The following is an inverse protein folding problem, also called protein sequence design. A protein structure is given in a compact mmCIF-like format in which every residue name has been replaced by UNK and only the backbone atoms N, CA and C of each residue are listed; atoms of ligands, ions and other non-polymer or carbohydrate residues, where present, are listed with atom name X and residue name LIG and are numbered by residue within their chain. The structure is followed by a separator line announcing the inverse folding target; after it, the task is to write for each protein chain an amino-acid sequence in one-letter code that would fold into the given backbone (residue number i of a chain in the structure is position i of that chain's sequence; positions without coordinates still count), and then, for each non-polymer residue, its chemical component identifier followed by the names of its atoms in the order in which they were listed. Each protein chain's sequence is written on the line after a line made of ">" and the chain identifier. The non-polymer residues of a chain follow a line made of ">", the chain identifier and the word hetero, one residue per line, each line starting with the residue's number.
data_IF_191787858274
#
_entry.id   IF_191787858274
#
_cell.length_a   1.000
_cell.length_b   1.000
_cell.length_c   1.000
_cell.angle_alpha   90.00
_cell.angle_beta   90.00
_cell.angle_gamma   90.00
#
_symmetry.space_group_name_H-M   'P 1'
#
loop_
_entity.id
_entity.type
_entity.pdbx_description
1 polymer ?
#
# COMPACT_ATOMS: atom_id res chain seq x y z
N UNK A 1 -32.64 -32.64 0.82
CA UNK A 1 -32.59 -30.92 0.46
C UNK A 1 -31.69 -30.62 -0.87
N UNK A 2 -32.49 -30.49 -2.16
CA UNK A 2 -31.77 -30.10 -3.41
C UNK A 2 -30.85 -28.79 -2.83
N UNK A 3 -29.41 -29.24 -3.22
CA UNK A 3 -28.80 -28.11 -3.31
C UNK A 3 -28.79 -26.98 -4.17
N UNK A 4 -29.14 -26.18 -4.22
CA UNK A 4 -29.76 -25.15 -5.06
C UNK A 4 -28.58 -24.59 -5.83
N UNK A 5 -28.19 -24.77 -7.17
CA UNK A 5 -27.26 -24.43 -8.00
C UNK A 5 -26.77 -23.28 -8.08
N UNK A 6 -25.62 -23.13 -7.79
CA UNK A 6 -24.15 -21.82 -7.86
C UNK A 6 -24.78 -20.77 -8.75
N UNK A 7 -25.96 -20.50 -10.24
CA UNK A 7 -25.97 -20.05 -10.82
C UNK A 7 -27.53 -19.50 -10.08
N UNK A 8 -28.11 -19.32 -9.45
CA UNK A 8 -29.89 -18.73 -8.48
C UNK A 8 -28.94 -17.58 -7.63
N UNK A 9 -27.63 -18.18 -7.48
CA UNK A 9 -27.42 -17.12 -6.02
C UNK A 9 -26.30 -15.54 -6.89
N UNK A 10 -25.69 -16.42 -8.22
CA UNK A 10 -25.45 -15.62 -9.11
C UNK A 10 -25.96 -14.88 -9.82
N UNK A 11 -27.29 -14.87 -9.65
CA UNK A 11 -28.38 -14.55 -10.13
C UNK A 11 -28.83 -12.85 -8.64
N UNK A 12 -28.75 -13.64 -7.69
CA UNK A 12 -28.88 -12.62 -6.87
C UNK A 12 -27.83 -11.28 -6.81
N UNK A 13 -26.97 -11.54 -7.10
CA UNK A 13 -25.56 -10.32 -7.09
C UNK A 13 -25.62 -9.62 -8.43
N UNK A 14 -26.39 -10.23 -9.44
CA UNK A 14 -26.40 -9.39 -10.43
C UNK A 14 -27.97 -8.70 -10.63
N UNK A 15 -28.99 -8.74 -9.27
CA UNK A 15 -30.29 -7.63 -8.71
C UNK A 15 -29.46 -6.42 -8.25
N UNK A 16 -28.29 -6.99 -6.90
CA UNK A 16 -27.58 -5.48 -6.96
C UNK A 16 -27.24 -4.40 -8.44
N UNK A 17 -27.78 -4.22 -8.98
CA UNK A 17 -27.84 -4.17 -10.62
C UNK A 17 -26.82 -3.22 -10.55
N UNK A 18 -26.79 -3.91 -12.13
CA UNK A 18 -25.63 -2.54 -13.14
C UNK A 18 -26.84 -1.07 -13.63
N UNK A 19 -27.48 -1.33 -13.23
CA UNK A 19 -28.92 -0.33 -12.57
C UNK A 19 -28.32 0.97 -11.77
N UNK A 20 -28.14 0.28 -10.57
CA UNK A 20 -27.85 1.26 -9.64
C UNK A 20 -25.91 2.32 -9.26
N UNK A 21 -25.88 1.15 -10.30
CA UNK A 21 -24.29 1.44 -10.57
C UNK A 21 -24.38 2.78 -11.49
N UNK A 22 -25.07 2.35 -13.03
CA UNK A 22 -25.59 3.33 -13.71
C UNK A 22 -25.82 4.40 -13.40
N UNK A 23 -26.69 4.52 -12.65
CA UNK A 23 -27.56 5.45 -11.84
C UNK A 23 -26.61 6.44 -11.20
N UNK A 24 -25.92 5.76 -10.49
CA UNK A 24 -24.98 6.58 -9.92
C UNK A 24 -24.14 7.09 -10.53
N UNK A 25 -23.32 6.69 -11.34
CA UNK A 25 -22.20 7.11 -12.53
C UNK A 25 -22.79 8.24 -13.50
N UNK A 26 -24.18 7.85 -13.52
CA UNK A 26 -24.86 8.93 -14.74
C UNK A 26 -25.59 10.35 -13.84
N UNK A 27 -25.87 10.04 -12.45
CA UNK A 27 -25.99 11.13 -11.63
C UNK A 27 -24.52 12.01 -11.48
N UNK A 28 -23.25 11.78 -10.90
CA UNK A 28 -22.13 11.76 -11.08
C UNK A 28 -22.08 12.88 -12.14
N UNK A 29 -22.09 11.95 -13.66
CA UNK A 29 -21.62 12.95 -15.10
C UNK A 29 -22.32 13.89 -15.15
N UNK A 30 -23.95 13.21 -14.62
CA UNK A 30 -24.90 14.90 -14.92
C UNK A 30 -24.53 15.95 -14.03
N UNK A 31 -24.04 15.96 -12.83
CA UNK A 31 -23.47 16.73 -11.64
C UNK A 31 -22.72 17.68 -12.59
N UNK A 32 -21.66 16.69 -13.24
CA UNK A 32 -20.33 17.59 -13.26
C UNK A 32 -20.27 18.35 -14.76
N UNK A 33 -20.99 17.93 -15.77
CA UNK A 33 -21.90 18.72 -16.40
C UNK A 33 -22.30 19.62 -16.24
N UNK A 34 -23.04 19.69 -15.24
CA UNK A 34 -24.33 20.99 -14.68
C UNK A 34 -23.75 21.96 -14.27
N UNK A 35 -22.00 21.62 -13.45
CA UNK A 35 -21.45 22.29 -12.40
C UNK A 35 -21.85 22.56 -11.05
N UNK A 36 -22.55 21.38 -10.58
CA UNK A 36 -23.34 21.59 -9.23
C UNK A 36 -22.37 20.73 -8.56
N UNK A 37 -21.31 21.30 -7.86
CA UNK A 37 -20.38 21.00 -7.16
C UNK A 37 -20.72 19.91 -5.58
N UNK A 38 -22.19 20.45 -5.24
CA UNK A 38 -22.92 19.83 -3.82
C UNK A 38 -23.41 18.44 -4.91
N UNK A 39 -24.19 18.40 -5.07
CA UNK A 39 -24.40 17.11 -6.22
C UNK A 39 -23.53 16.67 -6.77
N UNK A 40 -22.29 16.76 -7.43
CA UNK A 40 -21.32 15.93 -7.51
C UNK A 40 -20.54 15.22 -6.64
N UNK A 41 -20.36 15.98 -5.18
CA UNK A 41 -19.75 15.33 -4.58
C UNK A 41 -21.18 14.23 -3.25
N UNK A 42 -22.42 14.56 -3.73
CA UNK A 42 -23.16 13.04 -2.89
C UNK A 42 -23.34 11.79 -3.59
N UNK A 43 -23.20 12.33 -5.23
CA UNK A 43 -23.32 11.35 -6.42
C UNK A 43 -22.55 10.14 -6.39
N UNK A 44 -20.87 11.14 -6.15
CA UNK A 44 -19.27 10.47 -5.86
C UNK A 44 -19.59 9.42 -4.43
N UNK A 45 -19.95 10.06 -3.81
CA UNK A 45 -19.88 9.36 -2.33
C UNK A 45 -21.31 8.70 -2.59
N UNK A 46 -22.08 8.50 -2.81
CA UNK A 46 -23.20 7.31 -3.32
C UNK A 46 -22.30 6.15 -4.08
N UNK A 47 -21.43 6.67 -5.32
CA UNK A 47 -21.10 6.15 -5.38
C UNK A 47 -19.92 4.71 -4.96
N UNK A 48 -19.38 5.13 -4.09
CA UNK A 48 -18.39 4.89 -3.27
C UNK A 48 -19.30 3.89 -2.18
N UNK A 49 -20.21 4.01 -1.42
CA UNK A 49 -21.03 3.32 -0.19
C UNK A 49 -21.29 2.01 -1.20
N UNK A 50 -21.93 2.29 -2.98
CA UNK A 50 -22.03 0.98 -3.64
C UNK A 50 -20.92 0.03 -3.86
N UNK A 51 -20.20 0.74 -3.93
CA UNK A 51 -18.72 -0.31 -4.34
C UNK A 51 -18.32 -0.90 -2.94
N UNK A 52 -18.57 -0.44 -1.89
CA UNK A 52 -18.24 -0.86 -0.81
C UNK A 52 -18.99 -2.16 0.17
N UNK A 53 -20.05 -1.51 -0.82
CA UNK A 53 -21.30 -2.87 -0.38
C UNK A 53 -21.23 -4.09 -1.29
N UNK A 54 -21.08 -3.92 -2.28
CA UNK A 54 -20.62 -5.12 -3.63
C UNK A 54 -19.75 -5.16 -2.85
N UNK A 55 -19.09 -5.26 -2.66
CA UNK A 55 -17.53 -5.92 -2.09
C UNK A 55 -17.51 -6.41 -0.67
N UNK A 56 -18.21 -6.00 0.07
CA UNK A 56 -18.85 -6.83 1.72
C UNK A 56 -19.68 -7.92 1.68
N UNK A 57 -20.70 -7.80 -0.18
CA UNK A 57 -21.90 -9.11 0.08
C UNK A 57 -20.60 -9.98 -0.74
N UNK A 58 -20.00 -9.73 -1.52
CA UNK A 58 -18.66 -10.56 -2.53
C UNK A 58 -18.06 -11.67 -1.33
N UNK A 59 -17.28 -10.96 -0.45
CA UNK A 59 -16.36 -11.22 0.77
C UNK A 59 -17.61 -12.09 1.37
N UNK A 60 -18.75 -11.92 1.85
CA UNK A 60 -19.56 -12.57 2.76
C UNK A 60 -20.00 -14.00 2.16
N UNK A 61 -20.26 -13.97 0.33
CA UNK A 61 -20.37 -15.14 -0.38
C UNK A 61 -19.24 -15.81 -0.76
N UNK A 62 -18.33 -15.83 -0.69
CA UNK A 62 -17.16 -16.06 -0.95
C UNK A 62 -16.43 -16.93 0.39
N UNK A 63 -16.77 -16.73 1.54
CA UNK A 63 -17.02 -17.28 3.15
C UNK A 63 -17.79 -18.37 2.86
N UNK A 64 -19.10 -18.13 2.78
CA UNK A 64 -20.41 -19.09 2.62
C UNK A 64 -19.90 -20.94 1.65
N UNK A 65 -19.47 -20.05 0.56
CA UNK A 65 -19.06 -20.69 -0.83
C UNK A 65 -17.64 -22.02 0.18
N UNK A 66 -16.92 -21.27 1.00
CA UNK A 66 -16.00 -22.28 2.07
C UNK A 66 -15.99 -22.64 3.14
N UNK A 67 -17.62 -22.70 3.59
CA UNK A 67 -18.22 -23.28 4.64
C UNK A 67 -19.18 -24.36 3.87
N UNK A 68 -19.40 -24.34 2.76
CA UNK A 68 -20.61 -25.33 2.08
C UNK A 68 -19.41 -26.28 1.78
N UNK A 69 -18.14 -25.94 1.23
CA UNK A 69 -16.96 -26.98 0.56
C UNK A 69 -16.42 -27.75 1.72
N UNK A 70 -16.27 -27.16 2.65
CA UNK A 70 -16.02 -27.40 3.99
C UNK A 70 -16.93 -28.72 4.50
N UNK A 71 -17.93 -28.55 4.65
CA UNK A 71 -19.28 -29.64 5.26
C UNK A 71 -18.98 -30.55 4.17
N UNK A 72 -18.95 -29.88 2.82
CA UNK A 72 -19.35 -31.08 1.54
C UNK A 72 -17.95 -32.24 1.79
N UNK A 73 -16.60 -32.05 1.98
CA UNK A 73 -15.96 -32.89 2.27
C UNK A 73 -15.79 -33.34 3.88
N UNK A 74 -16.45 -33.49 5.08
CA UNK A 74 -16.16 -33.88 6.01
C UNK A 74 -17.57 -35.36 5.76
N UNK A 75 -18.28 -34.97 4.61
CA UNK A 75 -19.29 -36.28 4.31
C UNK A 75 -18.96 -37.29 3.92
N UNK A 76 -17.02 -36.87 3.11
CA UNK A 76 -16.46 -38.04 2.22
C UNK A 76 -15.46 -38.72 2.72
N UNK A 77 -15.26 -38.90 4.05
CA UNK A 77 -14.39 -39.72 5.18
C UNK A 77 -13.05 -40.34 4.33
N UNK A 78 -12.87 -39.17 3.96
CA UNK A 78 -10.76 -38.95 3.75
C UNK A 78 -9.91 -38.75 4.53
N UNK A 79 -8.66 -39.29 5.00
CA UNK A 79 -7.88 -39.06 5.94
C UNK A 79 -7.23 -37.39 5.38
N UNK A 80 -6.95 -36.95 6.63
CA UNK A 80 -6.96 -35.19 6.53
C UNK A 80 -5.36 -35.01 6.44
N UNK A 81 -4.59 -35.43 5.65
CA UNK A 81 -3.11 -34.93 5.62
C UNK A 81 -2.53 -34.30 4.58
N UNK A 82 -3.49 -34.25 3.79
CA UNK A 82 -2.64 -33.48 2.56
C UNK A 82 -3.93 -32.34 2.22
N UNK A 83 -5.13 -32.12 2.76
CA UNK A 83 -5.59 -31.00 2.09
C UNK A 83 -5.90 -29.65 3.10
N UNK A 84 -4.97 -28.73 2.55
CA UNK A 84 -5.66 -27.56 3.59
C UNK A 84 -6.64 -26.89 2.79
N UNK A 85 -7.72 -27.13 3.43
CA UNK A 85 -9.12 -26.73 3.14
C UNK A 85 -8.48 -25.61 4.09
N UNK A 86 -8.61 -24.09 3.85
CA UNK A 86 -8.40 -23.37 4.54
C UNK A 86 -8.82 -23.11 5.95
N UNK A 87 -8.03 -22.99 7.02
CA UNK A 87 -8.54 -23.08 8.28
C UNK A 87 -9.98 -21.92 8.97
N UNK A 88 -10.49 -22.16 9.33
CA UNK A 88 -11.32 -20.93 10.22
C UNK A 88 -10.72 -19.63 10.42
N UNK A 89 -9.20 -19.85 10.75
CA UNK A 89 -8.41 -18.66 10.68
C UNK A 89 -7.86 -18.08 10.11
N UNK A 90 -8.23 -18.53 8.66
CA UNK A 90 -7.59 -17.94 7.22
C UNK A 90 -9.14 -17.56 6.40
N UNK A 91 -9.94 -16.28 7.91
CA UNK A 91 -10.72 -15.30 7.40
C UNK A 91 -10.48 -14.11 6.39
N UNK A 92 -9.29 -13.87 5.75
CA UNK A 92 -9.03 -13.20 5.18
C UNK A 92 -8.93 -14.09 3.28
N UNK A 93 -9.88 -13.63 2.72
CA UNK A 93 -9.45 -14.66 1.25
C UNK A 93 -8.68 -12.82 0.67
N UNK A 94 -8.03 -12.98 0.01
CA UNK A 94 -7.04 -12.03 -0.22
C UNK A 94 -7.66 -11.18 -1.49
N UNK A 95 -8.91 -10.31 -0.84
CA UNK A 95 -8.89 -9.16 -1.99
C UNK A 95 -8.12 -8.20 -2.34
N UNK A 96 -7.34 -8.66 -3.47
CA UNK A 96 -5.83 -7.53 -3.33
C UNK A 96 -5.26 -7.68 -1.64
N UNK A 97 -3.87 -8.09 -1.73
CA UNK A 97 -3.43 -7.71 -0.20
C UNK A 97 -3.43 -6.10 0.00
N UNK A 98 -4.26 -5.94 0.98
CA UNK A 98 -4.68 -5.22 1.72
C UNK A 98 -3.57 -4.77 2.70
N UNK A 99 -2.54 -4.17 2.30
CA UNK A 99 -1.55 -3.00 4.13
C UNK A 99 -2.84 -3.23 4.71
N UNK A 100 -2.91 -3.95 5.96
CA UNK A 100 -3.91 -3.58 7.12
C UNK A 100 -3.87 -2.18 7.25
N UNK A 101 -4.62 -1.11 6.75
CA UNK A 101 -4.64 0.07 7.01
C UNK A 101 -4.03 0.68 7.84
N UNK A 102 -4.59 -0.43 9.31
CA UNK A 102 -4.30 0.01 10.55
C UNK A 102 -2.84 0.14 11.02
N UNK A 103 -2.02 -0.56 10.47
CA UNK A 103 -0.81 -1.20 10.57
C UNK A 103 -0.09 -0.58 9.79
N UNK A 104 -0.02 0.63 8.63
CA UNK A 104 0.85 1.39 8.34
C UNK A 104 0.48 2.66 9.48
N UNK A 105 -0.81 2.76 9.77
CA UNK A 105 -1.00 4.13 10.94
C UNK A 105 0.19 3.98 12.28
N UNK A 106 -0.20 2.55 12.81
CA UNK A 106 0.50 1.96 13.96
C UNK A 106 1.93 2.24 13.93
N UNK A 107 2.89 1.81 12.22
CA UNK A 107 4.47 2.26 12.37
C UNK A 107 4.29 3.43 12.14
N UNK A 108 3.45 4.52 11.46
CA UNK A 108 3.86 5.77 11.36
C UNK A 108 3.64 6.06 12.54
N UNK A 109 2.34 5.82 13.57
CA UNK A 109 2.46 6.80 15.03
C UNK A 109 3.48 6.06 15.73
N UNK A 110 3.65 4.53 15.21
CA UNK A 110 4.68 4.01 16.62
C UNK A 110 6.48 4.75 16.61
N UNK A 111 6.93 5.88 15.08
CA UNK A 111 7.99 5.86 15.07
C UNK A 111 8.04 7.23 16.26
N UNK A 112 9.55 7.16 16.67
CA UNK A 112 10.41 7.71 18.13
C UNK A 112 9.99 9.30 16.86
N UNK A 113 9.79 10.35 17.30
CA UNK A 113 9.62 11.64 16.83
C UNK A 113 10.90 12.56 17.11
N UNK A 114 11.13 12.89 16.05
CA UNK A 114 13.06 13.53 16.19
C UNK A 114 12.82 15.03 15.20
N UNK A 115 13.33 15.54 15.84
CA UNK A 115 13.74 16.92 15.70
C UNK A 115 15.10 17.17 14.96
N UNK A 116 15.02 18.41 14.14
CA UNK A 116 16.52 18.90 13.69
C UNK A 116 17.10 19.48 14.37
N UNK A 117 18.93 19.46 13.85
CA UNK A 117 19.45 20.74 15.37
C UNK A 117 19.03 21.94 14.99
N UNK A 118 19.16 23.42 15.44
CA UNK A 118 18.84 24.70 15.17
C UNK A 118 19.93 25.22 14.19
N UNK A 119 21.02 24.49 13.95
CA UNK A 119 22.34 24.58 13.55
C UNK A 119 21.89 24.19 11.83
N UNK A 120 21.80 23.02 11.81
CA UNK A 120 20.77 22.58 10.35
C UNK A 120 19.78 23.26 9.88
N UNK A 121 19.29 23.86 10.84
CA UNK A 121 17.59 24.61 10.46
C UNK A 121 18.24 26.09 9.60
N UNK A 122 19.42 26.45 10.45
CA UNK A 122 20.27 27.79 10.46
C UNK A 122 21.13 27.50 8.90
N UNK A 123 21.72 26.43 8.75
CA UNK A 123 22.24 26.20 7.37
C UNK A 123 21.51 25.84 6.41
N UNK A 124 19.97 25.76 6.39
CA UNK A 124 19.52 25.25 5.68
C UNK A 124 19.66 23.83 4.68
N UNK A 125 20.05 22.81 5.85
CA UNK A 125 20.65 21.40 6.10
C UNK A 125 19.63 20.42 6.93
N UNK A 126 18.56 21.18 7.35
CA UNK A 126 17.99 20.56 8.05
C UNK A 126 17.18 18.85 7.30
N UNK A 127 17.32 19.18 6.20
CA UNK A 127 17.15 17.68 5.38
C UNK A 127 18.37 17.10 5.27
N UNK A 128 19.48 16.93 5.27
CA UNK A 128 20.77 16.15 5.21
C UNK A 128 20.55 15.47 6.74
N UNK A 129 20.15 16.35 7.89
CA UNK A 129 19.72 15.44 9.61
C UNK A 129 18.66 15.01 9.03
N UNK A 130 17.85 14.94 8.62
CA UNK A 130 16.33 14.04 8.44
C UNK A 130 16.76 12.74 7.47
N UNK A 131 17.36 12.83 6.94
CA UNK A 131 18.32 11.67 5.86
C UNK A 131 19.46 10.54 6.82
N UNK A 132 19.37 11.26 7.80
CA UNK A 132 20.73 10.76 8.63
C UNK A 132 19.68 9.56 9.85
N UNK A 133 18.77 10.86 10.55
CA UNK A 133 17.76 10.26 11.19
C UNK A 133 17.32 8.89 10.68
N UNK A 134 16.60 8.97 9.69
CA UNK A 134 15.81 7.72 9.15
C UNK A 134 16.74 7.13 8.62
N UNK A 135 18.05 7.21 8.46
CA UNK A 135 19.26 5.92 7.97
C UNK A 135 19.64 5.22 9.80
N UNK A 136 19.71 6.16 10.48
CA UNK A 136 19.81 5.55 11.81
C UNK A 136 18.98 4.56 12.95
N UNK A 137 17.66 5.47 12.64
CA UNK A 137 16.65 4.99 13.57
C UNK A 137 15.11 5.22 12.84
N UNK A 138 14.22 4.20 13.63
CA UNK A 138 12.78 4.19 13.25
C UNK A 138 11.45 5.54 13.71
N UNK A 139 12.05 6.32 12.87
CA UNK A 139 11.38 8.11 13.60
C UNK A 139 11.08 8.74 12.68
N UNK A 140 10.61 9.86 13.04
CA UNK A 140 9.22 10.81 12.34
C UNK A 140 10.07 11.95 12.61
N UNK A 141 10.35 12.50 11.80
CA UNK A 141 11.12 13.97 11.42
C UNK A 141 10.38 14.60 10.40
N UNK A 142 11.02 16.47 10.63
CA UNK A 142 10.73 17.59 9.80
C UNK A 142 11.35 18.23 9.32
N UNK A 143 11.98 18.53 8.28
CA UNK A 143 13.09 19.05 7.73
C UNK A 143 13.70 20.85 7.89
N UNK A 144 12.53 21.35 7.93
CA UNK A 144 12.37 22.78 8.56
C UNK A 144 11.84 22.64 9.85
N UNK A 145 12.34 22.02 10.64
CA UNK A 145 11.54 22.61 12.34
C UNK A 145 12.13 21.78 13.27
N UNK A 146 12.80 22.36 14.19
CA UNK A 146 13.50 22.12 15.46
C UNK A 146 12.37 21.71 16.88
N UNK A 147 11.09 21.84 16.56
CA UNK A 147 10.41 21.89 17.91
C UNK A 147 9.74 20.81 17.89
N UNK A 148 9.74 20.25 19.06
CA UNK A 148 9.42 18.35 18.96
C UNK A 148 7.73 18.38 19.09
N UNK A 149 6.83 18.89 19.76
CA UNK A 149 5.41 18.89 20.03
C UNK A 149 5.08 19.33 18.50
N UNK A 150 5.58 20.19 17.96
CA UNK A 150 4.72 20.71 16.34
C UNK A 150 4.84 19.39 15.75
N UNK A 151 6.72 18.71 15.69
CA UNK A 151 6.23 17.52 14.90
C UNK A 151 5.69 16.35 15.26
N UNK A 152 5.06 15.81 16.76
CA UNK A 152 4.34 15.34 17.60
C UNK A 152 2.82 15.17 16.58
N UNK A 153 2.79 16.64 16.66
CA UNK A 153 1.41 17.01 16.40
C UNK A 153 1.00 16.73 15.24
N UNK A 154 1.82 17.13 14.08
CA UNK A 154 1.87 16.93 12.13
C UNK A 154 1.73 15.23 12.27
N UNK A 155 2.42 14.39 13.34
CA UNK A 155 2.70 12.99 13.18
C UNK A 155 1.13 12.19 13.11
N UNK A 156 0.37 12.72 14.74
CA UNK A 156 -0.92 12.33 14.85
C UNK A 156 -1.89 12.91 13.75
N UNK A 157 -1.51 14.06 13.31
CA UNK A 157 -2.59 14.45 12.14
C UNK A 157 -2.83 14.07 11.13
N UNK A 158 -1.35 13.46 10.40
CA UNK A 158 -1.13 12.33 9.53
C UNK A 158 -1.98 10.94 9.35
N UNK A 159 -1.70 10.65 10.82
CA UNK A 159 -2.51 9.65 11.28
C UNK A 159 -4.18 9.82 11.34
N UNK A 160 -4.65 10.77 11.73
CA UNK A 160 -6.21 11.36 11.70
C UNK A 160 -6.62 11.55 10.29
N UNK A 161 -5.85 12.12 9.52
CA UNK A 161 -6.43 12.18 8.17
C UNK A 161 -6.27 11.11 7.56
N UNK A 162 -6.09 10.31 7.51
CA UNK A 162 -5.62 8.94 6.48
C UNK A 162 -6.81 8.10 7.29
N UNK A 163 -7.12 8.11 8.38
CA UNK A 163 -8.26 7.22 8.94
C UNK A 163 -9.58 8.02 8.52
N UNK A 164 -9.45 9.42 8.09
CA UNK A 164 -10.58 9.85 7.66
C UNK A 164 -10.75 9.89 6.08
N UNK A 165 -10.27 8.85 5.88
CA UNK A 165 -10.10 8.78 3.87
C UNK A 165 -9.81 10.61 3.35
N UNK A 166 -9.05 11.19 3.80
CA UNK A 166 -8.45 12.59 3.48
C UNK A 166 -7.53 12.49 2.31
N UNK A 167 -8.19 13.45 1.12
CA UNK A 167 -6.85 13.46 -0.06
C UNK A 167 -5.82 13.49 0.26
N UNK A 168 -4.72 13.54 -0.63
CA UNK A 168 -3.38 13.77 -0.53
C UNK A 168 -3.62 15.59 -0.74
N UNK A 169 -3.84 15.71 -1.58
CA UNK A 169 -4.19 17.52 -1.76
C UNK A 169 -4.42 18.46 -0.31
N UNK A 170 -5.61 17.91 -0.12
CA UNK A 170 -5.89 18.53 0.68
C UNK A 170 -5.14 18.16 2.04
N UNK A 171 -5.04 16.95 2.57
CA UNK A 171 -3.55 16.46 3.48
C UNK A 171 -2.52 17.30 3.10
N UNK A 172 -2.21 17.92 2.09
CA UNK A 172 -1.10 18.83 2.16
C UNK A 172 -1.14 20.11 2.21
N UNK A 173 -2.63 20.85 1.87
CA UNK A 173 -2.76 21.70 2.51
C UNK A 173 -3.00 21.92 4.13
N UNK A 174 -3.53 21.37 4.94
CA UNK A 174 -3.77 21.10 6.14
C UNK A 174 -2.73 20.70 7.16
N UNK A 175 -1.60 20.46 6.37
CA UNK A 175 0.13 20.14 7.53
C UNK A 175 0.35 21.24 7.19
N UNK A 176 0.53 22.27 6.00
CA UNK A 176 1.46 23.06 5.58
C UNK A 176 0.34 24.17 6.43
N UNK A 177 -0.59 24.38 6.81
CA UNK A 177 -1.41 25.35 7.77
C UNK A 177 -0.72 25.02 9.40
N UNK A 178 -0.55 23.92 9.54
CA UNK A 178 0.08 23.83 10.70
C UNK A 178 1.53 24.31 11.21
N UNK A 179 2.37 24.30 9.67
CA UNK A 179 3.76 25.01 10.41
C UNK A 179 3.88 26.13 9.37
N UNK A 180 2.45 27.04 9.07
CA UNK A 180 2.48 28.15 8.36
C UNK A 180 3.90 28.16 7.44
N UNK A 181 3.80 26.98 6.53
CA UNK A 181 4.80 26.53 5.41
C UNK A 181 4.26 26.54 3.99
N UNK A 182 4.70 26.71 3.04
CA UNK A 182 4.04 26.35 1.34
C UNK A 182 3.43 24.90 1.55
N UNK A 183 2.48 25.16 0.61
CA UNK A 183 1.90 24.00 0.30
C UNK A 183 2.28 23.16 -0.49
N UNK A 184 3.59 22.99 -0.93
CA UNK A 184 5.11 22.25 -1.45
C UNK A 184 5.56 21.60 -0.32
N UNK A 185 5.31 21.76 0.49
CA UNK A 185 6.44 21.52 1.60
C UNK A 185 5.45 20.55 2.42
N UNK A 186 4.25 20.83 3.01
CA UNK A 186 3.30 19.98 3.30
C UNK A 186 3.59 18.49 2.43
N UNK A 187 3.43 18.68 1.36
CA UNK A 187 3.18 17.72 0.63
C UNK A 187 4.58 16.30 0.94
N UNK A 188 5.73 17.76 0.32
CA UNK A 188 6.72 16.48 0.84
C UNK A 188 6.60 15.92 2.52
N UNK A 189 6.10 16.35 3.43
CA UNK A 189 6.29 15.99 4.67
C UNK A 189 5.12 14.51 5.23
N UNK A 190 3.99 14.89 3.99
CA UNK A 190 2.76 14.23 4.09
C UNK A 190 3.28 12.89 3.47
N UNK A 191 3.78 12.82 2.56
CA UNK A 191 4.69 11.63 1.64
C UNK A 191 5.67 11.13 2.02
N UNK A 192 6.72 11.88 2.48
CA UNK A 192 8.17 11.15 3.03
C UNK A 192 7.50 10.52 4.14
N UNK A 193 7.08 11.03 5.29
CA UNK A 193 5.92 10.05 6.44
C UNK A 193 5.57 8.81 6.05
N UNK A 194 4.72 8.95 4.84
CA UNK A 194 4.00 7.69 4.72
C UNK A 194 4.05 6.97 3.91
N UNK A 195 4.58 7.44 3.11
CA UNK A 195 4.95 6.17 1.86
C UNK A 195 6.05 5.40 2.40
N UNK A 196 7.20 5.25 3.43
CA UNK A 196 7.88 4.55 3.89
C UNK A 196 7.33 3.73 4.91
N UNK A 197 5.62 3.81 5.45
CA UNK A 197 5.13 3.32 6.37
C UNK A 197 4.46 2.50 5.60
N UNK A 198 3.76 2.81 3.95
CA UNK A 198 2.87 1.88 3.65
C UNK A 198 4.19 0.84 2.96
N UNK A 199 5.14 0.98 2.66
CA UNK A 199 6.29 0.11 2.58
C UNK A 199 6.26 -0.23 3.28
N UNK A 200 7.33 -0.38 4.15
CA UNK A 200 6.97 -0.97 5.50
C UNK A 200 6.18 -1.93 6.00
N UNK A 201 4.56 -1.90 5.94
CA UNK A 201 3.77 -2.55 6.12
C UNK A 201 3.17 -3.56 4.82
N UNK A 202 3.79 -3.28 3.56
CA UNK A 202 3.90 -4.90 2.79
C UNK A 202 4.95 -5.32 2.82
N UNK A 203 5.76 -5.17 3.32
CA UNK A 203 7.20 -6.35 3.85
C UNK A 203 6.77 -7.15 5.19
N UNK A 204 6.14 -6.19 6.36
CA UNK A 204 5.61 -6.80 7.58
C UNK A 204 4.51 -7.87 7.33
N UNK A 205 3.69 -7.54 6.63
CA UNK A 205 2.42 -8.72 5.92
C UNK A 205 3.12 -9.91 5.38
N UNK A 206 4.07 -9.70 3.99
CA UNK A 206 4.14 -10.60 3.68
C UNK A 206 5.57 -11.47 4.33
N UNK A 207 6.18 -11.00 5.28
CA UNK A 207 6.96 -11.72 6.25
C UNK A 207 6.22 -11.90 7.17
N UNK A 208 5.60 -11.83 8.20
CA UNK A 208 4.91 -11.97 9.42
C UNK A 208 3.51 -12.73 9.49
N UNK A 209 2.56 -12.50 8.41
CA UNK A 209 1.35 -13.42 8.15
C UNK A 209 1.48 -14.75 7.11
N UNK A 210 1.87 -16.11 7.96
CA UNK A 210 1.89 -17.03 7.08
C UNK A 210 1.26 -17.55 5.90
N UNK A 211 0.61 -17.30 6.24
CA UNK A 211 -0.96 -17.08 4.45
C UNK A 211 -0.44 -16.30 3.72
N UNK A 212 0.47 -15.07 3.92
CA UNK A 212 0.77 -14.15 2.80
C UNK A 212 1.88 -15.23 2.75
N UNK A 213 2.91 -15.20 3.18
CA UNK A 213 4.17 -15.99 2.89
C UNK A 213 4.45 -17.25 2.02
N UNK A 214 3.51 -18.22 2.36
CA UNK A 214 3.00 -19.42 1.65
C UNK A 214 2.88 -19.00 0.23
N UNK A 215 1.83 -17.83 -0.27
CA UNK A 215 1.74 -17.23 -1.40
C UNK A 215 2.45 -16.11 -1.73
N UNK A 216 3.10 -15.58 -1.24
CA UNK A 216 3.74 -14.31 -1.85
C UNK A 216 5.77 -14.53 -1.86
N UNK A 217 5.83 -14.74 -2.84
CA UNK A 217 7.69 -15.24 -3.27
C UNK A 217 8.40 -14.34 -3.31
N UNK A 218 8.27 -13.05 -3.86
CA UNK A 218 8.89 -12.18 -3.96
C UNK A 218 8.45 -10.89 -4.28
N UNK A 219 8.79 -9.32 -4.00
CA UNK A 219 8.47 -8.00 -3.92
C UNK A 219 8.56 -7.62 -5.37
N UNK A 220 7.85 -7.18 -6.41
CA UNK A 220 8.62 -6.01 -7.37
C UNK A 220 8.51 -4.71 -6.78
N UNK A 221 9.19 -3.91 -7.38
CA UNK A 221 9.57 -3.08 -7.08
C UNK A 221 8.60 -1.83 -8.16
N UNK A 222 7.56 -0.95 -8.33
CA UNK A 222 7.37 -0.20 -9.26
C UNK A 222 7.40 1.20 -8.96
N UNK A 223 8.34 2.35 -9.83
CA UNK A 223 8.10 3.33 -10.07
C UNK A 223 6.72 3.85 -10.59
N UNK A 224 6.07 5.07 -9.65
CA UNK A 224 5.23 5.70 -10.73
C UNK A 224 4.99 6.17 -12.35
N UNK A 225 6.25 6.06 -12.89
CA UNK A 225 6.68 6.51 -14.29
C UNK A 225 5.96 8.01 -14.90
N UNK A 226 6.01 8.89 -14.01
CA UNK A 226 5.57 10.31 -14.45
C UNK A 226 6.68 10.96 -15.07
N UNK A 227 6.30 12.11 -15.52
CA UNK A 227 6.73 13.21 -15.38
C UNK A 227 8.04 13.68 -14.18
N UNK A 228 7.73 13.70 -13.24
CA UNK A 228 8.07 13.67 -12.01
C UNK A 228 9.11 12.52 -11.43
N UNK A 229 8.90 11.69 -12.07
CA UNK A 229 9.61 10.20 -11.51
C UNK A 229 11.40 10.28 -12.14
N UNK A 230 11.67 10.28 -11.12
CA UNK A 230 13.22 10.57 -11.42
C UNK A 230 13.49 9.29 -12.54
N UNK A 231 14.89 9.40 -12.79
CA UNK A 231 15.35 8.30 -14.11
C UNK A 231 15.97 7.53 -13.09
N UNK A 232 16.75 7.43 -12.18
CA UNK A 232 17.08 6.34 -11.38
C UNK A 232 15.86 5.52 -10.88
N UNK A 233 15.09 6.42 -10.20
CA UNK A 233 13.53 5.04 -9.76
C UNK A 233 13.02 5.06 -11.05
N UNK A 234 13.17 5.45 -12.42
CA UNK A 234 12.59 4.96 -13.27
C UNK A 234 12.79 3.54 -14.03
N UNK A 235 14.74 3.54 -14.16
CA UNK A 235 15.72 2.71 -14.04
C UNK A 235 15.41 1.39 -13.32
N UNK A 236 15.17 1.58 -11.64
CA UNK A 236 14.77 0.55 -11.08
C UNK A 236 13.62 -0.58 -11.44
N UNK A 237 12.50 0.47 -11.99
CA UNK A 237 10.75 -0.21 -12.16
C UNK A 237 11.14 -1.55 -12.62
N UNK A 238 10.63 -2.55 -12.21
CA UNK A 238 10.37 -3.50 -12.54
C UNK A 238 11.36 -4.85 -11.47
N UNK A 239 12.27 -4.33 -10.58
CA UNK A 239 13.17 -5.32 -10.19
C UNK A 239 12.17 -5.85 -9.16
N UNK A 240 12.33 -7.30 -9.59
CA UNK A 240 12.11 -8.32 -8.86
C UNK A 240 12.70 -9.67 -7.97
N UNK A 241 12.65 -9.10 -6.59
CA UNK A 241 13.34 -10.62 -5.55
C UNK A 241 12.79 -10.82 -4.50
N UNK A 242 13.12 -12.47 -3.83
CA UNK A 242 12.94 -12.65 -2.95
C UNK A 242 12.23 -11.94 -1.72
N UNK A 243 11.28 -12.10 -1.10
CA UNK A 243 10.84 -11.40 -0.07
C UNK A 243 12.08 -11.35 1.10
N UNK A 244 12.35 -11.86 1.14
CA UNK A 244 13.90 -12.09 1.95
C UNK A 244 15.35 -11.46 1.31
N UNK A 245 15.16 -10.91 0.49
CA UNK A 245 16.22 -10.72 -0.44
C UNK A 245 16.90 -9.32 0.19
N UNK A 246 18.52 -9.15 0.63
CA UNK A 246 18.78 -8.03 1.19
C UNK A 246 19.08 -7.16 -0.09
N UNK A 247 18.36 -6.75 -1.11
CA UNK A 247 18.40 -5.98 -2.32
C UNK A 247 17.09 -4.76 -1.65
N UNK A 248 16.46 -5.69 -0.73
CA UNK A 248 15.36 -4.62 -0.47
C UNK A 248 15.61 -3.69 0.70
N UNK A 249 16.56 -3.99 1.60
CA UNK A 249 17.16 -3.14 2.58
C UNK A 249 17.45 -1.27 1.78
N UNK A 250 17.62 -1.87 0.16
CA UNK A 250 18.14 -0.99 -0.48
C UNK A 250 17.43 0.28 -1.49
N UNK A 251 16.48 -1.10 -2.14
CA UNK A 251 15.39 -0.64 -2.93
C UNK A 251 13.93 -0.59 -2.41
N UNK A 252 13.78 -0.82 -1.12
CA UNK A 252 12.65 -0.10 -0.38
C UNK A 252 11.85 1.23 -0.14
N UNK A 253 10.96 1.73 -1.08
CA UNK A 253 10.82 3.26 -0.98
C UNK A 253 10.50 3.50 0.74
N UNK A 254 10.89 4.99 0.98
CA UNK A 254 11.28 5.77 0.05
C UNK A 254 12.80 5.83 -0.16
N UNK A 255 13.14 6.45 -2.14
CA UNK A 255 14.57 6.49 -2.33
C UNK A 255 14.90 8.17 -2.75
N UNK A 256 14.06 8.93 -1.90
CA UNK A 256 14.24 10.07 -2.15
C UNK A 256 12.84 10.50 -1.44
N UNK A 257 13.19 12.65 -0.72
CA UNK A 257 12.32 12.93 -0.31
C UNK A 257 10.97 13.24 -1.40
N UNK A 258 9.86 13.05 -1.71
CA UNK A 258 8.38 12.89 -2.34
C UNK A 258 8.35 11.90 -2.99
N UNK A 259 9.08 10.99 -2.62
CA UNK A 259 9.22 9.57 -3.42
C UNK A 259 7.59 8.62 -3.61
N UNK A 260 7.45 8.33 -4.66
CA UNK A 260 5.87 8.14 -4.63
C UNK A 260 5.86 6.34 -5.26
N UNK A 261 7.21 5.88 -4.86
CA UNK A 261 7.01 4.19 -5.47
C UNK A 261 6.66 3.33 -4.61
N UNK A 262 6.69 2.42 -5.24
CA UNK A 262 5.93 1.50 -4.47
C UNK A 262 6.43 -0.08 -4.36
N UNK A 263 6.62 -1.73 -3.06
CA UNK A 263 6.72 -2.35 -3.46
C UNK A 263 5.30 -3.24 -4.25
N UNK A 264 5.15 -4.25 -4.54
CA UNK A 264 4.41 -5.48 -5.10
C UNK A 264 4.20 -6.50 -4.47
N UNK A 265 3.51 -7.16 -3.95
CA UNK A 265 3.76 -8.40 -3.82
C UNK A 265 3.70 -8.85 -5.07
N UNK A 266 4.82 -10.37 -5.18
CA UNK A 266 4.33 -11.34 -6.44
C UNK A 266 4.16 -12.56 -6.01
N UNK A 267 3.21 -12.84 -6.19
CA UNK A 267 2.72 -14.71 -6.24
C UNK A 267 3.98 -15.56 -6.63
N UNK A 268 4.39 -16.45 -5.68
CA UNK A 268 4.79 -18.14 -7.23
C UNK A 268 4.63 -18.52 -8.24
N UNK A 269 3.27 -18.58 -8.94
CA UNK A 269 2.74 -18.88 -9.56
C UNK A 269 3.02 -17.93 -10.33
N UNK A 270 2.86 -16.52 -10.59
CA UNK A 270 3.33 -15.74 -11.01
C UNK A 270 4.89 -15.69 -11.16
N UNK A 271 5.55 -15.96 -10.85
CA UNK A 271 7.41 -16.33 -10.52
C UNK A 271 7.23 -17.34 -12.03
N UNK A 272 6.39 -18.57 -11.22
CA UNK A 272 6.58 -19.81 -12.48
C UNK A 272 6.02 -19.31 -13.61
N UNK A 273 5.36 -18.62 -13.70
CA UNK A 273 5.18 -18.20 -15.48
C UNK A 273 5.91 -17.19 -16.05
N UNK A 274 6.48 -16.28 -15.09
CA UNK A 274 7.64 -15.83 -15.37
C UNK A 274 8.75 -16.04 -15.63
N UNK A 275 9.05 -17.44 -15.34
CA UNK A 275 10.46 -18.01 -15.82
C UNK A 275 11.66 -17.55 -14.58
N UNK A 276 11.09 -17.31 -12.85
CA UNK A 276 11.77 -16.62 -12.08
C UNK A 276 11.67 -17.50 -11.18
N UNK A 277 11.37 -18.63 -11.30
CA UNK A 277 11.93 -19.72 -9.76
C UNK A 277 13.04 -20.50 -10.73
N UNK A 278 14.00 -20.44 -9.93
CA UNK A 278 14.97 -21.65 -10.63
C UNK A 278 14.55 -23.15 -9.82
N UNK A 279 14.89 -23.92 -10.48
CA UNK A 279 15.04 -25.77 -10.38
C UNK A 279 14.93 -25.92 -8.98
N UNK A 280 16.00 -25.38 -7.82
CA UNK A 280 15.78 -24.93 -6.16
C UNK A 280 14.72 -24.38 -6.11
N UNK A 281 13.78 -23.95 -6.40
CA UNK A 281 12.22 -23.40 -5.87
C UNK A 281 12.57 -21.80 -5.47
N UNK A 282 13.92 -21.03 -5.76
CA UNK A 282 14.30 -20.14 -4.86
C UNK A 282 13.80 -18.99 -6.35
N UNK A 283 13.44 -18.15 -5.65
CA UNK A 283 13.51 -17.05 -6.45
C UNK A 283 14.83 -16.48 -7.46
N UNK A 284 14.89 -16.08 -8.77
CA UNK A 284 15.60 -15.73 -9.65
C UNK A 284 15.20 -14.35 -9.72
N UNK A 285 16.60 -13.45 -9.18
CA UNK A 285 16.58 -12.18 -9.21
C UNK A 285 16.56 -11.36 -10.73
N UNK A 286 15.07 -10.63 -11.26
CA UNK A 286 15.31 -10.15 -12.09
C UNK A 286 15.44 -8.40 -12.49
N UNK A 287 16.32 -7.85 -12.87
CA UNK A 287 16.90 -6.91 -13.37
C UNK A 287 16.18 -5.83 -14.29
N UNK A 288 16.14 -4.83 -14.31
CA UNK A 288 15.36 -4.62 -15.47
C UNK A 288 16.26 -3.67 -16.45
N UNK A 289 15.96 -3.82 -18.13
CA UNK A 289 16.64 -3.20 -18.98
C UNK A 289 17.59 -2.15 -18.44
N UNK A 290 17.49 -1.25 -17.97
CA UNK A 290 18.61 -0.07 -17.26
C UNK A 290 18.91 0.00 -16.03
N UNK A 291 18.98 -1.51 -15.40
CA UNK A 291 19.17 -1.39 -13.90
C UNK A 291 20.18 -0.70 -13.49
N UNK A 292 21.67 -0.45 -14.61
CA UNK A 292 22.81 0.89 -14.63
C UNK A 292 23.00 1.75 -14.18
N UNK A 293 21.92 2.33 -14.33
CA UNK A 293 21.10 3.54 -14.11
C UNK A 293 20.12 3.73 -13.28
N UNK A 294 19.84 2.51 -12.41
CA UNK A 294 18.99 2.25 -11.45
C UNK A 294 19.73 3.44 -10.06
N UNK A 295 19.48 4.16 -9.05
CA UNK A 295 19.51 4.42 -8.15
C UNK A 295 18.77 5.05 -7.42
N UNK A 296 18.90 5.04 -5.99
CA UNK A 296 18.44 6.60 -5.21
C UNK A 296 18.83 7.70 -5.26
N UNK A 297 18.09 8.82 -4.70
CA UNK A 297 18.64 9.96 -4.41
C UNK A 297 19.69 9.79 -3.49
N UNK A 298 20.74 10.99 -3.87
CA UNK A 298 21.64 10.87 -2.73
C UNK A 298 21.40 11.44 -0.85
N UNK A 299 22.19 10.47 0.11
CA UNK A 299 21.68 10.09 0.85
C UNK A 299 20.26 9.33 1.73
N UNK A 300 19.64 8.72 0.44
CA UNK A 300 18.67 7.63 0.61
C UNK A 300 19.10 6.59 0.06
N UNK A 301 19.14 4.49 0.68
CA UNK A 301 19.64 3.62 0.82
C UNK A 301 20.98 3.72 1.54
N UNK A 302 21.29 2.37 2.15
CA UNK A 302 22.20 2.14 3.20
C UNK A 302 23.69 2.28 1.88
N UNK A 303 24.59 2.91 2.74
CA UNK A 303 26.37 3.08 1.82
C UNK A 303 26.50 1.59 1.48
N UNK A 304 27.02 1.00 0.63
CA UNK A 304 28.41 0.15 0.33
C UNK A 304 27.21 -1.34 -0.53
N UNK A 305 25.75 -1.26 -0.52
CA UNK A 305 25.45 -2.32 -1.56
C UNK A 305 25.46 -1.21 -2.90
N UNK A 306 26.05 -1.62 -3.40
CA UNK A 306 26.53 -1.61 -4.88
C UNK A 306 26.12 -2.79 -5.61
N UNK A 307 25.27 -2.76 -6.45
CA UNK A 307 24.86 -4.16 -7.52
C UNK A 307 26.23 -3.73 -8.64
#
# INVERSE_FOLDING_TARGET
>A
MRVKTPEKEQLGLLHHSTKLFTNAIYDLSKAQILGDMQKEKEAFERLKELIGESMAIANLLGRRRMWLMAQSVKKRNKPYEDIHLFSSEDLETPVVPHVPFEAVIDDLLGREAKVVSDEALALRRGYEEVQKIYLESHAFALARHSNLEITKNIQKKIGDLRRTGTTTDEASYLIAAMGNWARGYGEVVYRTNLNPAYNSGIKEMAVSDPAVSDVVGAFRYMAVRDADTRPGHKAASGLIASIHDPIWEYWTPPLGYNCRCSLIMVDKFRLEREGLIEPNGTVKVHTPPNWDKAKPDPGFGKPGFRV
#
